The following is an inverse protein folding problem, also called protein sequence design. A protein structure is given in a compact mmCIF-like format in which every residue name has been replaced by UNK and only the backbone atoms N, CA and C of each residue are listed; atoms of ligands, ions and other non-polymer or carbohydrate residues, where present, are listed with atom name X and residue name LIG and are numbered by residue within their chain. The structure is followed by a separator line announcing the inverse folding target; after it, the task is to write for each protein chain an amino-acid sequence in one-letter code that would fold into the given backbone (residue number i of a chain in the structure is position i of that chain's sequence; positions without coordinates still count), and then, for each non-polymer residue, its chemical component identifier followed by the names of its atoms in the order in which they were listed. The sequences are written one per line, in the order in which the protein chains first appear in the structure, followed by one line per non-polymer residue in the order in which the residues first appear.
data_IF_985269454262
#
_entry.id   IF_985269454262
#
_cell.length_a   1.000
_cell.length_b   1.000
_cell.length_c   1.000
_cell.angle_alpha   90.00
_cell.angle_beta   90.00
_cell.angle_gamma   90.00
#
_symmetry.space_group_name_H-M   'P 1'
#
loop_
_entity.id
_entity.type
_entity.pdbx_description
1 polymer ?
#
# COMPACT_ATOMS: atom_id res chain seq x y z
N UNK A 1 6.96 19.91 -12.66
CA UNK A 1 7.41 19.35 -12.98
C UNK A 1 8.67 18.27 -13.02
N UNK A 2 9.38 18.44 -11.56
CA UNK A 2 8.98 17.53 -10.67
C UNK A 2 8.46 18.89 -9.64
N UNK A 3 7.73 18.56 -8.55
CA UNK A 3 7.58 18.89 -7.64
C UNK A 3 7.86 17.61 -6.70
N UNK A 4 8.53 18.01 -5.45
CA UNK A 4 8.93 17.20 -4.15
C UNK A 4 8.00 17.10 -3.38
N UNK A 5 7.92 16.40 -2.19
CA UNK A 5 7.19 16.55 -1.50
C UNK A 5 7.29 16.58 0.01
N UNK A 6 7.43 16.98 1.28
CA UNK A 6 7.01 16.82 2.80
C UNK A 6 6.54 15.78 3.29
N UNK A 7 6.24 15.36 4.30
CA UNK A 7 4.77 14.06 4.52
C UNK A 7 5.30 14.80 6.30
N UNK A 8 3.98 15.01 6.39
CA UNK A 8 4.09 15.36 8.23
C UNK A 8 3.96 13.99 9.16
N UNK A 9 4.57 14.10 10.53
CA UNK A 9 4.46 13.19 11.54
C UNK A 9 3.52 12.11 11.58
N UNK A 10 1.82 12.56 10.96
CA UNK A 10 1.39 11.22 11.00
C UNK A 10 1.42 10.75 10.39
N UNK A 11 1.89 10.89 8.87
CA UNK A 11 1.81 10.03 8.30
C UNK A 11 3.35 9.37 7.24
N UNK A 12 4.11 9.63 7.84
CA UNK A 12 5.31 9.45 7.70
C UNK A 12 6.11 8.41 7.63
N UNK A 13 4.86 6.89 8.61
CA UNK A 13 5.66 5.52 8.98
C UNK A 13 6.31 5.09 7.57
N UNK A 14 7.58 4.90 7.79
CA UNK A 14 8.16 3.87 6.81
C UNK A 14 8.38 4.75 5.81
N UNK A 15 8.63 6.11 5.86
CA UNK A 15 9.01 7.11 4.79
C UNK A 15 10.36 7.30 4.94
N UNK A 16 11.47 7.28 4.27
CA UNK A 16 12.62 8.59 4.67
C UNK A 16 12.53 9.90 5.07
N UNK A 17 13.30 10.03 5.66
CA UNK A 17 13.29 11.84 6.21
C UNK A 17 14.28 12.14 5.16
N UNK A 18 13.47 12.66 4.41
CA UNK A 18 14.08 13.30 2.99
C UNK A 18 12.62 14.00 2.24
N UNK A 19 13.19 14.82 1.28
CA UNK A 19 12.51 15.22 0.13
C UNK A 19 12.15 14.12 -0.79
N UNK A 20 10.95 13.84 -1.16
CA UNK A 20 10.31 12.61 -2.16
C UNK A 20 9.77 13.01 -2.99
N UNK A 21 9.35 12.54 -4.30
CA UNK A 21 9.51 12.98 -5.85
C UNK A 21 7.52 12.26 -5.70
N UNK A 22 7.29 13.52 -6.58
CA UNK A 22 5.47 12.96 -6.70
C UNK A 22 5.21 12.51 -8.31
N UNK A 23 6.70 12.23 -8.94
CA UNK A 23 6.29 11.81 -10.27
C UNK A 23 5.09 11.54 -11.28
N UNK A 24 4.24 12.56 -11.13
CA UNK A 24 3.01 12.95 -11.90
C UNK A 24 3.06 14.58 -11.65
N UNK A 25 1.65 14.85 -12.21
CA UNK A 25 1.24 16.23 -12.53
C UNK A 25 0.32 16.15 -11.19
N UNK A 26 -0.13 17.50 -11.19
CA UNK A 26 -1.16 17.71 -10.07
C UNK A 26 -1.47 18.90 -10.22
N UNK A 27 -2.90 19.98 -9.31
CA UNK A 27 -3.18 20.70 -9.26
C UNK A 27 -2.96 21.27 -8.40
N UNK A 28 -3.17 22.53 -7.55
CA UNK A 28 -2.69 23.61 -6.50
C UNK A 28 -3.99 23.23 -6.01
N UNK A 29 -3.56 22.91 -4.24
CA UNK A 29 -4.50 22.92 -3.67
C UNK A 29 -4.83 24.30 -2.52
N UNK A 30 -6.35 24.55 -1.93
CA UNK A 30 -6.63 25.77 -1.15
C UNK A 30 -7.20 25.05 0.05
N UNK A 31 -6.60 25.11 0.78
CA UNK A 31 -7.17 24.00 2.34
C UNK A 31 -8.84 24.91 2.65
N UNK A 32 -9.72 24.49 2.63
CA UNK A 32 -10.91 25.09 3.44
C UNK A 32 -10.76 25.20 5.24
N UNK A 33 -11.59 25.81 5.79
CA UNK A 33 -11.75 25.87 7.27
C UNK A 33 -11.41 24.19 7.47
N UNK A 34 -11.16 24.35 9.22
CA UNK A 34 -11.19 22.86 9.29
C UNK A 34 -9.98 21.74 8.80
N UNK A 35 -9.54 22.04 7.68
CA UNK A 35 -8.89 21.31 6.61
C UNK A 35 -7.26 20.97 6.98
N UNK A 36 -6.70 19.72 7.58
CA UNK A 36 -5.16 19.42 7.91
C UNK A 36 -4.49 19.65 6.61
N UNK A 37 -3.01 20.08 6.69
CA UNK A 37 -2.35 20.27 5.58
C UNK A 37 -1.79 18.70 6.45
N UNK A 38 -1.50 17.62 5.72
CA UNK A 38 -0.37 16.57 6.31
C UNK A 38 0.83 16.25 5.33
N UNK A 39 0.37 16.96 4.02
CA UNK A 39 2.22 16.62 3.37
C UNK A 39 2.28 18.47 2.81
N UNK A 40 3.24 18.57 2.34
CA UNK A 40 3.45 20.30 1.58
C UNK A 40 4.45 19.96 0.59
N UNK A 41 4.52 20.45 -0.16
CA UNK A 41 5.19 20.59 -1.57
C UNK A 41 6.22 21.37 -1.49
N UNK A 42 7.68 20.64 -2.22
CA UNK A 42 8.80 21.37 -2.37
C UNK A 42 8.83 21.75 -3.53
N UNK A 43 9.49 22.28 -3.92
CA UNK A 43 9.83 23.68 -5.04
C UNK A 43 10.80 23.28 -5.80
N UNK A 44 11.85 22.74 -6.44
CA UNK A 44 12.88 22.96 -7.05
C UNK A 44 13.44 23.82 -7.46
N UNK A 45 15.00 23.93 -7.11
CA UNK A 45 16.18 24.93 -7.04
C UNK A 45 15.92 25.72 -8.79
N UNK A 46 15.84 24.98 -9.39
CA UNK A 46 15.34 25.31 -10.87
C UNK A 46 14.69 24.68 -11.33
N UNK A 47 14.01 25.57 -12.45
CA UNK A 47 12.59 24.55 -12.87
C UNK A 47 13.35 23.88 -14.32
N UNK A 48 12.86 22.90 -14.90
CA UNK A 48 13.44 22.08 -15.92
C UNK A 48 13.16 23.05 -16.98
N UNK A 49 14.28 22.96 -18.08
CA UNK A 49 14.94 24.01 -18.97
C UNK A 49 15.91 23.55 -20.01
N UNK A 50 15.90 24.45 -21.21
CA UNK A 50 16.78 24.50 -21.96
C UNK A 50 17.06 25.40 -22.84
N UNK A 51 18.53 26.20 -21.89
CA UNK A 51 18.84 28.07 -22.59
C UNK A 51 19.53 27.65 -24.25
N UNK A 52 19.58 26.55 -24.63
CA UNK A 52 20.34 26.86 -25.97
C UNK A 52 21.80 25.65 -25.52
N UNK A 53 22.31 25.88 -24.69
CA UNK A 53 24.12 26.11 -24.10
C UNK A 53 23.64 24.47 -22.65
N UNK A 54 23.00 24.94 -22.01
CA UNK A 54 22.73 23.76 -20.62
C UNK A 54 21.77 23.22 -20.66
N UNK A 55 21.87 22.05 -20.44
CA UNK A 55 20.52 20.93 -20.19
C UNK A 55 20.49 20.92 -18.72
N UNK A 56 19.22 21.50 -18.13
CA UNK A 56 18.65 21.80 -16.90
C UNK A 56 17.61 20.36 -16.85
N UNK A 57 18.00 19.26 -16.66
CA UNK A 57 17.43 17.94 -16.06
C UNK A 57 17.46 17.78 -14.75
N UNK A 58 18.45 17.83 -13.86
CA UNK A 58 18.43 17.45 -12.61
C UNK A 58 17.95 18.54 -12.12
N UNK A 59 16.71 18.54 -11.11
CA UNK A 59 16.26 19.65 -10.27
C UNK A 59 16.01 19.46 -8.84
N UNK A 60 17.20 19.21 -7.87
CA UNK A 60 17.23 19.26 -6.82
C UNK A 60 16.29 20.20 -6.28
N UNK A 61 15.86 19.32 -5.05
CA UNK A 61 14.94 20.06 -4.27
C UNK A 61 15.33 21.37 -3.01
N UNK A 62 14.82 21.83 -3.55
CA UNK A 62 14.98 23.67 -2.39
C UNK A 62 14.47 23.90 -1.08
N UNK A 63 12.92 24.48 -1.49
CA UNK A 63 12.59 25.15 -0.48
C UNK A 63 10.93 24.46 -0.10
N UNK A 64 10.81 23.63 1.19
CA UNK A 64 9.48 23.88 1.31
C UNK A 64 8.43 25.27 0.94
N UNK A 65 7.24 24.66 0.30
CA UNK A 65 6.22 25.97 -0.16
C UNK A 65 5.29 25.72 1.07
N UNK A 66 4.25 26.84 0.95
CA UNK A 66 3.09 26.88 1.66
C UNK A 66 1.99 26.02 0.54
N UNK A 67 2.08 25.33 -0.29
CA UNK A 67 1.23 25.07 -1.18
C UNK A 67 0.99 22.92 -0.85
N UNK A 68 0.04 22.83 -0.73
CA UNK A 68 0.19 21.87 0.07
C UNK A 68 -0.04 20.47 -0.77
N UNK A 69 0.77 18.97 -0.61
CA UNK A 69 0.70 18.07 -1.23
C UNK A 69 -0.47 17.10 -1.19
N UNK A 70 -0.70 16.67 0.98
CA UNK A 70 -1.80 16.42 1.04
C UNK A 70 -2.81 17.35 1.71
N UNK A 71 -3.94 16.91 1.96
CA UNK A 71 -4.85 17.84 2.70
C UNK A 71 -5.81 16.77 3.42
N UNK A 72 -6.40 16.66 4.28
CA UNK A 72 -7.33 15.76 5.09
C UNK A 72 -8.35 16.81 5.69
N UNK A 73 -9.79 16.55 5.40
CA UNK A 73 -11.14 16.95 6.26
C UNK A 73 -11.80 15.44 6.13
N UNK A 74 -11.85 15.35 7.79
CA UNK A 74 -13.16 14.28 7.93
C UNK A 74 -12.80 12.68 7.37
N UNK A 75 -13.69 12.50 6.83
CA UNK A 75 -13.60 11.15 6.12
C UNK A 75 -12.66 11.38 4.37
N UNK A 76 -12.24 12.45 3.77
CA UNK A 76 -11.90 12.45 2.50
C UNK A 76 -9.97 13.19 2.72
N UNK A 77 -9.31 12.47 1.87
CA UNK A 77 -8.09 12.82 1.49
C UNK A 77 -7.77 13.34 0.41
N UNK A 78 -7.37 14.34 -0.33
CA UNK A 78 -6.94 15.15 -1.33
C UNK A 78 -5.60 15.33 -1.28
N UNK A 79 -4.60 14.13 -2.19
CA UNK A 79 -3.56 14.17 -2.99
C UNK A 79 -3.56 15.63 -4.29
N UNK A 80 -2.42 16.47 -3.85
CA UNK A 80 -2.77 17.39 -4.79
C UNK A 80 -1.92 17.02 -6.44
N UNK A 81 -1.31 16.09 -6.65
CA UNK A 81 -1.25 15.11 -7.54
C UNK A 81 -1.62 14.00 -8.27
N UNK A 82 -1.13 13.32 -9.27
CA UNK A 82 -2.12 11.87 -9.39
C UNK A 82 -1.43 10.50 -8.99
N UNK A 83 -1.52 10.68 -7.78
CA UNK A 83 -0.45 9.65 -6.87
C UNK A 83 -0.77 8.25 -7.72
N UNK A 84 -2.29 7.61 -8.01
CA UNK A 84 -2.27 6.24 -8.64
C UNK A 84 -1.49 6.26 -10.17
N UNK A 85 -1.32 7.05 -10.98
CA UNK A 85 -0.98 7.17 -12.01
C UNK A 85 0.87 7.48 -12.21
N UNK A 86 0.96 8.65 -10.97
CA UNK A 86 2.25 8.29 -10.75
C UNK A 86 3.26 7.22 -10.21
N UNK A 87 2.68 6.20 -9.59
CA UNK A 87 2.99 4.76 -9.11
C UNK A 87 2.75 3.96 -10.45
N UNK A 88 1.79 4.41 -10.98
CA UNK A 88 1.85 2.99 -12.25
C UNK A 88 2.83 3.45 -13.32
N UNK A 89 3.68 4.55 -13.47
CA UNK A 89 3.98 4.94 -14.46
C UNK A 89 5.59 4.99 -13.68
N UNK A 90 5.52 5.19 -12.58
CA UNK A 90 7.01 4.89 -11.64
C UNK A 90 7.52 4.26 -11.20
N UNK A 91 6.52 3.60 -10.19
CA UNK A 91 6.61 2.45 -9.37
C UNK A 91 7.35 3.07 -8.36
N UNK A 92 7.00 4.22 -7.33
CA UNK A 92 7.65 4.83 -6.48
C UNK A 92 6.92 3.76 -5.12
N UNK A 93 8.02 3.60 -4.34
CA UNK A 93 7.84 3.02 -2.96
C UNK A 93 6.83 4.40 -2.13
N UNK A 94 7.51 4.94 -2.32
CA UNK A 94 7.40 6.34 -1.33
C UNK A 94 5.84 6.38 -1.74
N UNK A 95 5.10 7.07 -2.87
CA UNK A 95 3.95 7.18 -3.35
C UNK A 95 3.16 5.99 -2.85
N UNK A 96 3.38 4.72 -2.88
CA UNK A 96 2.59 3.55 -2.93
C UNK A 96 2.69 3.78 -0.89
N UNK A 97 3.84 4.04 0.14
CA UNK A 97 3.67 4.23 1.35
C UNK A 97 2.83 5.13 2.04
N UNK A 98 2.86 6.50 0.95
CA UNK A 98 2.35 7.25 2.00
C UNK A 98 0.76 7.08 1.85
N UNK A 99 0.10 6.68 0.46
CA UNK A 99 -0.97 6.02 0.24
C UNK A 99 -1.25 5.07 1.19
N UNK A 100 -0.68 4.18 1.68
CA UNK A 100 -0.90 3.21 2.35
C UNK A 100 -1.08 3.70 4.02
N UNK A 101 -0.70 4.37 4.22
CA UNK A 101 -0.47 5.67 5.69
C UNK A 101 -1.70 6.22 5.75
N UNK A 102 -2.42 6.91 4.76
CA UNK A 102 -3.40 7.71 5.01
C UNK A 102 -5.06 6.48 5.20
N UNK A 103 -4.30 5.53 3.91
CA UNK A 103 -5.78 4.60 3.89
C UNK A 103 -5.63 4.08 5.17
N UNK A 104 -4.46 3.01 6.05
CA UNK A 104 -4.66 2.66 7.11
C UNK A 104 -5.18 3.78 7.97
N UNK A 105 -5.26 5.10 8.26
CA UNK A 105 -5.99 6.18 8.98
C UNK A 105 -7.48 5.85 8.64
N UNK A 106 -8.32 5.66 7.52
CA UNK A 106 -9.09 5.20 7.29
C UNK A 106 -9.94 4.23 7.51
N UNK A 107 -9.01 3.09 7.59
CA UNK A 107 -9.39 1.97 8.08
C UNK A 107 -8.64 0.97 9.19
N UNK A 108 -8.49 1.44 10.08
CA UNK A 108 -8.13 1.09 11.14
C UNK A 108 -8.16 -0.43 11.86
N UNK A 109 -9.49 -1.04 11.20
CA UNK A 109 -9.88 -2.34 11.46
C UNK A 109 -10.38 -3.17 10.02
N UNK A 110 -9.06 -3.13 9.84
CA UNK A 110 -9.41 -3.83 8.11
C UNK A 110 -9.97 -5.74 8.08
N UNK A 111 -10.51 -5.63 7.45
CA UNK A 111 -11.18 -6.95 7.03
C UNK A 111 -9.96 -8.64 7.56
N UNK A 112 -9.03 -7.92 6.88
CA UNK A 112 -7.60 -8.97 6.75
C UNK A 112 -6.36 -8.35 7.39
N UNK A 113 -5.20 -8.19 8.39
CA UNK A 113 -3.87 -7.95 8.57
C UNK A 113 -2.91 -9.17 8.26
N UNK A 114 -1.65 -8.83 7.55
CA UNK A 114 -0.38 -9.00 8.11
C UNK A 114 0.15 -8.51 7.98
N UNK A 115 1.33 -9.28 8.38
CA UNK A 115 2.22 -8.02 8.63
C UNK A 115 4.03 -8.68 7.93
N UNK A 116 3.91 -9.92 7.53
CA UNK A 116 4.98 -10.19 6.91
C UNK A 116 4.78 -10.51 5.15
N UNK A 117 3.62 -10.38 5.16
CA UNK A 117 3.47 -10.84 3.55
C UNK A 117 4.47 -9.52 2.59
N UNK A 118 5.01 -10.58 1.73
CA UNK A 118 6.19 -9.75 0.59
C UNK A 118 5.29 -8.64 0.22
N UNK A 119 5.37 -7.42 -0.76
CA UNK A 119 4.85 -6.63 -2.03
C UNK A 119 3.88 -7.60 -3.11
N UNK A 120 4.91 -8.95 -3.28
CA UNK A 120 4.32 -9.76 -4.39
C UNK A 120 3.39 -10.54 -3.90
N UNK A 121 2.68 -10.69 -2.51
CA UNK A 121 2.10 -11.46 -2.46
C UNK A 121 0.49 -10.53 -2.74
N UNK A 122 -0.36 -11.79 -2.60
CA UNK A 122 -2.13 -11.31 -2.65
C UNK A 122 -2.80 -12.11 -1.83
N UNK A 123 -3.85 -11.02 -0.96
CA UNK A 123 -4.83 -11.92 -0.02
C UNK A 123 -5.94 -11.71 -0.53
N UNK A 124 -6.96 -12.82 -0.59
CA UNK A 124 -8.18 -11.85 -1.47
C UNK A 124 -9.25 -12.71 -0.40
N UNK A 125 -10.38 -11.89 0.49
CA UNK A 125 -10.99 -12.74 1.59
C UNK A 125 -12.32 -13.06 0.43
N UNK A 126 -12.94 -14.05 0.75
CA UNK A 126 -14.52 -14.28 0.13
C UNK A 126 -14.93 -14.82 0.98
N UNK A 127 -16.56 -14.69 0.81
CA UNK A 127 -17.50 -15.41 1.80
C UNK A 127 -18.62 -16.15 1.67
N UNK A 128 -18.63 -17.42 1.99
CA UNK A 128 -19.94 -18.30 1.49
C UNK A 128 -20.49 -18.59 2.92
N UNK A 129 -21.94 -19.35 2.67
CA UNK A 129 -22.97 -19.49 4.08
C UNK A 129 -21.56 -20.22 5.03
N UNK A 130 -21.93 -20.18 6.03
CA UNK A 130 -21.08 -20.69 7.02
C UNK A 130 -19.41 -20.86 6.79
N UNK A 131 -18.89 -19.95 6.06
CA UNK A 131 -17.57 -19.93 6.09
C UNK A 131 -17.04 -18.74 5.65
N UNK A 132 -15.81 -18.24 5.58
CA UNK A 132 -14.62 -17.06 4.93
C UNK A 132 -13.44 -17.90 4.46
N UNK A 133 -13.12 -17.61 3.20
CA UNK A 133 -12.53 -18.60 2.82
C UNK A 133 -11.06 -17.42 2.51
N UNK A 134 -9.82 -16.99 3.20
CA UNK A 134 -8.91 -16.22 2.40
C UNK A 134 -7.64 -17.31 1.23
N UNK A 135 -7.43 -16.76 0.16
CA UNK A 135 -6.85 -17.08 -1.03
C UNK A 135 -5.71 -15.95 -1.11
N UNK A 136 -4.56 -16.93 -0.85
CA UNK A 136 -3.17 -16.18 -0.46
C UNK A 136 -2.45 -16.67 -1.64
N UNK A 137 -1.78 -15.77 -2.77
CA UNK A 137 -1.05 -16.10 -3.91
C UNK A 137 0.28 -15.40 -3.79
N UNK A 138 1.36 -16.16 -4.18
CA UNK A 138 2.67 -15.22 -4.32
C UNK A 138 3.32 -15.57 -5.34
N UNK A 139 3.31 -14.81 -6.44
CA UNK A 139 3.98 -14.87 -7.50
C UNK A 139 4.20 -13.85 -8.45
N UNK A 140 5.12 -14.19 -8.80
CA UNK A 140 6.11 -12.48 -9.11
C UNK A 140 5.87 -12.48 -10.48
N UNK A 141 5.27 -11.58 -11.54
CA UNK A 141 5.01 -11.46 -13.31
C UNK A 141 6.68 -11.08 -13.92
N UNK A 142 6.98 -11.80 -14.57
CA UNK A 142 8.23 -11.43 -15.00
C UNK A 142 7.89 -11.57 -16.73
N UNK A 143 8.81 -10.22 -17.12
CA UNK A 143 8.72 -9.75 -18.72
C UNK A 143 9.07 -11.20 -19.50
N UNK A 144 9.09 -11.63 -20.34
CA UNK A 144 9.97 -12.74 -21.06
C UNK A 144 9.61 -11.94 -22.55
N UNK A 145 10.65 -11.77 -22.91
CA UNK A 145 10.48 -11.43 -24.70
C UNK A 145 9.47 -10.37 -23.95
N UNK A 146 8.26 -10.39 -24.93
CA UNK A 146 7.01 -8.95 -25.26
C UNK A 146 6.23 -9.61 -24.27
N UNK A 147 6.38 -10.59 -23.29
CA UNK A 147 5.02 -10.96 -22.37
C UNK A 147 5.13 -11.08 -21.12
N UNK A 148 4.20 -10.73 -20.45
CA UNK A 148 4.22 -10.69 -18.72
C UNK A 148 3.91 -12.48 -18.89
N UNK A 149 4.90 -13.06 -17.92
CA UNK A 149 4.35 -14.10 -17.79
C UNK A 149 4.65 -14.45 -16.03
N UNK A 150 3.54 -15.47 -15.65
CA UNK A 150 4.02 -16.13 -14.10
C UNK A 150 4.52 -17.31 -14.46
N UNK A 151 5.60 -18.18 -14.07
CA UNK A 151 6.48 -18.99 -13.75
C UNK A 151 6.41 -20.27 -12.73
N UNK A 152 7.19 -19.91 -12.16
CA UNK A 152 7.39 -20.23 -10.37
C UNK A 152 6.75 -19.62 -9.40
N UNK A 153 6.18 -20.52 -8.55
CA UNK A 153 5.50 -19.97 -7.43
C UNK A 153 6.81 -19.74 -6.06
N UNK A 154 6.57 -18.91 -5.41
CA UNK A 154 7.36 -17.99 -4.76
C UNK A 154 6.70 -19.04 -2.94
N UNK A 155 7.52 -19.30 -2.55
CA UNK A 155 7.31 -20.31 -1.27
C UNK A 155 7.80 -18.80 -0.09
N UNK A 156 6.45 -18.76 0.62
CA UNK A 156 7.09 -18.30 1.89
C UNK A 156 6.61 -19.12 3.19
N UNK A 157 6.58 -18.84 4.22
CA UNK A 157 7.27 -19.74 5.15
C UNK A 157 6.28 -18.94 6.52
N UNK A 158 5.39 -19.51 7.29
CA UNK A 158 5.36 -18.74 8.88
C UNK A 158 4.34 -17.76 8.53
N UNK A 159 3.42 -17.76 7.59
CA UNK A 159 2.66 -16.41 7.23
C UNK A 159 1.95 -16.31 8.22
N UNK A 160 1.70 -14.89 8.66
CA UNK A 160 0.74 -14.71 10.10
C UNK A 160 -0.23 -13.84 8.91
N UNK A 161 -1.64 -14.13 9.71
CA UNK A 161 -3.03 -13.89 8.93
C UNK A 161 -3.98 -13.50 10.04
N UNK A 162 -4.32 -12.45 9.84
CA UNK A 162 -5.75 -11.92 10.62
C UNK A 162 -6.74 -11.77 10.36
N UNK A 163 -7.95 -12.45 10.90
CA UNK A 163 -9.03 -12.17 9.75
C UNK A 163 -9.96 -11.67 10.86
N UNK A 164 -11.03 -10.64 10.21
CA UNK A 164 -11.94 -10.23 11.62
C UNK A 164 -12.95 -10.91 12.04
N UNK A 165 -13.32 -11.17 13.30
CA UNK A 165 -13.93 -12.03 13.47
C UNK A 165 -15.61 -11.57 12.98
N UNK A 166 -16.04 -9.91 12.82
CA UNK A 166 -17.52 -10.13 12.05
C UNK A 166 -18.60 -10.85 13.10
N UNK A 167 -18.18 -11.74 14.18
CA UNK A 167 -19.24 -12.02 15.25
C UNK A 167 -19.34 -14.00 14.43
N UNK A 168 -18.68 -13.96 13.98
CA UNK A 168 -18.61 -15.11 12.75
C UNK A 168 -17.29 -16.21 13.32
N UNK A 169 -16.98 -16.49 14.40
CA UNK A 169 -16.35 -17.45 15.19
C UNK A 169 -16.27 -18.75 14.44
N UNK A 170 -14.88 -19.28 13.30
CA UNK A 170 -15.45 -20.49 12.61
C UNK A 170 -15.03 -21.50 14.38
N UNK A 171 -15.95 -23.04 13.78
CA UNK A 171 -15.41 -24.01 14.60
C UNK A 171 -14.34 -24.44 14.17
N UNK A 172 -13.53 -24.43 12.89
CA UNK A 172 -12.18 -24.82 12.44
C UNK A 172 -11.81 -23.67 11.31
N UNK A 173 -10.56 -23.94 11.23
CA UNK A 173 -9.48 -23.34 10.29
C UNK A 173 -8.64 -24.23 9.82
N UNK A 174 -8.98 -24.61 8.90
CA UNK A 174 -7.96 -24.93 7.70
C UNK A 174 -7.40 -25.12 6.27
N UNK A 175 -6.06 -25.83 6.02
CA UNK A 175 -6.07 -25.60 4.31
C UNK A 175 -6.88 -26.60 3.78
N UNK A 176 -7.39 -26.03 2.22
CA UNK A 176 -7.53 -26.56 1.19
C UNK A 176 -6.94 -26.85 0.28
N UNK A 177 -6.83 -28.14 -0.80
CA UNK A 177 -8.04 -29.10 -0.58
C UNK A 177 -7.90 -30.14 0.67
N UNK A 178 -6.74 -30.60 1.36
CA UNK A 178 -6.38 -31.22 2.30
C UNK A 178 -6.92 -31.69 3.47
N UNK A 179 -7.88 -30.84 3.72
CA UNK A 179 -8.15 -30.05 4.75
C UNK A 179 -7.22 -30.21 6.46
N UNK A 180 -6.09 -29.84 6.23
CA UNK A 180 -5.17 -29.84 7.07
C UNK A 180 -5.54 -28.49 8.13
N UNK A 181 -6.03 -29.27 9.18
CA UNK A 181 -6.33 -28.26 10.32
C UNK A 181 -4.82 -27.63 10.70
N UNK A 182 -5.35 -25.96 10.68
CA UNK A 182 -4.59 -24.88 11.39
C UNK A 182 -4.99 -24.79 12.60
N UNK A 183 -3.82 -24.33 13.75
CA UNK A 183 -4.34 -24.04 15.11
C UNK A 183 -4.48 -22.12 14.66
N UNK A 184 -5.71 -21.67 15.41
CA UNK A 184 -5.99 -20.55 15.70
C UNK A 184 -6.27 -19.43 17.09
N UNK A 185 -6.46 -19.01 17.45
CA UNK A 185 -6.43 -17.80 18.34
C UNK A 185 -7.70 -16.68 18.00
N UNK A 186 -8.73 -16.29 19.03
CA UNK A 186 -9.15 -15.31 18.67
C UNK A 186 -9.06 -14.22 19.97
N UNK A 187 -7.98 -13.08 19.02
CA UNK A 187 -7.63 -11.93 20.07
C UNK A 187 -8.08 -10.64 19.51
N UNK A 188 -7.97 -9.72 20.13
CA UNK A 188 -8.55 -8.48 19.65
C UNK A 188 -9.52 -8.39 18.70
N UNK A 189 -10.53 -9.14 18.53
CA UNK A 189 -11.36 -8.62 17.66
C UNK A 189 -11.24 -9.27 16.12
N UNK A 190 -10.08 -10.49 16.00
CA UNK A 190 -9.27 -11.28 14.87
C UNK A 190 -9.31 -12.80 15.42
N UNK A 191 -9.21 -13.57 14.30
CA UNK A 191 -8.95 -14.71 14.41
C UNK A 191 -7.49 -14.77 13.91
N UNK A 192 -6.64 -15.06 14.41
CA UNK A 192 -4.91 -14.93 13.88
C UNK A 192 -4.62 -16.75 14.30
N UNK A 193 -4.03 -16.71 12.76
CA UNK A 193 -3.83 -17.95 12.19
C UNK A 193 -2.65 -18.03 11.62
N UNK A 194 -1.51 -18.76 11.52
CA UNK A 194 -0.45 -19.42 11.22
C UNK A 194 -0.20 -20.41 10.09
N UNK A 195 0.29 -19.74 8.64
CA UNK A 195 -0.27 -20.64 7.74
C UNK A 195 1.72 -21.45 7.75
N UNK A 196 1.87 -22.72 8.02
CA UNK A 196 3.35 -22.46 8.08
C UNK A 196 4.23 -22.69 6.43
N UNK A 197 3.22 -23.19 5.51
CA UNK A 197 3.92 -23.17 4.12
C UNK A 197 2.96 -22.81 3.72
N UNK A 198 3.22 -21.64 2.40
CA UNK A 198 2.35 -21.57 0.95
C UNK A 198 3.29 -21.27 -0.41
N UNK A 199 3.35 -22.07 -1.21
CA UNK A 199 3.54 -22.69 -2.41
C UNK A 199 2.97 -22.37 -3.84
N UNK A 200 2.77 -20.66 -4.05
CA UNK A 200 2.04 -19.95 -4.78
C UNK A 200 1.09 -19.75 -4.31
N UNK A 201 0.19 -20.89 -4.13
CA UNK A 201 -1.39 -20.80 -3.48
C UNK A 201 -1.91 -21.56 -2.72
N UNK A 202 -2.82 -20.63 -1.64
CA UNK A 202 -2.73 -21.66 -0.75
C UNK A 202 -4.52 -21.12 -0.49
N UNK A 203 -5.18 -22.11 -0.35
CA UNK A 203 -6.58 -21.91 0.41
C UNK A 203 -6.94 -22.07 2.05
N UNK A 204 -6.90 -21.19 2.71
CA UNK A 204 -7.37 -21.18 4.56
C UNK A 204 -8.78 -20.74 4.30
N UNK A 205 -9.33 -21.59 4.90
CA UNK A 205 -10.96 -22.02 5.36
C UNK A 205 -11.08 -21.32 6.57
N UNK A 206 -12.33 -20.66 7.23
CA UNK A 206 -12.42 -20.27 8.40
C UNK A 206 -13.70 -20.85 8.16
N UNK A 207 -14.37 -22.18 8.61
CA UNK A 207 -15.96 -22.88 9.25
C UNK A 207 -16.14 -23.19 10.67
#
# INVERSE_FOLDING_TARGET
DPAYFTVGKNFNSGLPDMPLSQYSTGVDLEPLPGTKVEASLIKPYYNKHWDGEYAFYYTPPDKVTDMPALIMNGKVAHFSHRIFSGYADKASVELKRVFSNVLDSYLPDPVFKSDDLPSIARAFVTEQPGRRIVHLLSYVPEMRGQTQMIEEPIKLSNVKISLRVDGKAPKKVYLAPEKKSLRYKVEDGYINVTVPESNGYSLIVFE
#
